data_IF_664183773032
#
_entry.id   IF_664183773032
#
_cell.length_a   1.000
_cell.length_b   1.000
_cell.length_c   1.000
_cell.angle_alpha   90.00
_cell.angle_beta   90.00
_cell.angle_gamma   90.00
#
_symmetry.space_group_name_H-M   'P 1'
#
loop_
_entity.id
_entity.type
_entity.pdbx_description
1 polymer ?
#
# COMPACT_ATOMS: atom_id res chain seq x y z
N UNK A 1 34.14 16.36 -0.03
CA UNK A 1 33.44 15.01 0.55
C UNK A 1 33.02 13.92 -0.56
N UNK A 2 33.14 12.54 -0.02
CA UNK A 2 32.61 11.63 -1.10
C UNK A 2 31.48 11.75 -1.27
N UNK A 3 30.24 10.74 -2.36
CA UNK A 3 29.06 10.70 -2.72
C UNK A 3 28.70 10.06 -1.69
N UNK A 4 29.21 9.08 -1.41
CA UNK A 4 28.99 8.30 0.19
C UNK A 4 28.71 9.26 1.11
N UNK A 5 29.81 9.89 2.13
CA UNK A 5 29.24 10.69 2.97
C UNK A 5 28.45 11.77 2.60
N UNK A 6 28.00 12.27 1.37
CA UNK A 6 26.62 13.19 1.57
C UNK A 6 25.61 12.04 1.66
N UNK A 7 25.28 11.21 0.84
CA UNK A 7 24.00 10.21 1.06
C UNK A 7 23.86 10.02 2.88
N UNK A 8 24.80 9.32 3.66
CA UNK A 8 24.98 9.40 5.15
C UNK A 8 24.35 10.47 5.28
N UNK A 9 24.78 11.75 5.18
CA UNK A 9 24.45 12.51 6.30
C UNK A 9 22.94 13.14 5.57
N UNK A 10 22.89 12.98 4.52
CA UNK A 10 21.35 12.90 3.84
C UNK A 10 20.21 11.89 4.77
N UNK A 11 20.63 10.86 4.55
CA UNK A 11 19.82 9.75 5.37
C UNK A 11 19.74 10.35 6.47
N UNK A 12 20.71 10.59 7.47
CA UNK A 12 20.47 11.03 9.04
C UNK A 12 19.79 12.06 9.28
N UNK A 13 19.24 12.97 8.31
CA UNK A 13 18.78 13.73 8.22
C UNK A 13 17.10 13.45 8.22
N UNK A 14 16.94 12.82 6.94
CA UNK A 14 15.62 12.29 6.67
C UNK A 14 15.20 11.18 7.27
N UNK A 15 15.81 10.38 8.31
CA UNK A 15 15.38 9.46 9.30
C UNK A 15 14.98 10.24 10.62
N UNK A 16 15.89 11.65 10.83
CA UNK A 16 15.58 12.25 11.93
C UNK A 16 13.99 12.79 11.42
N UNK A 17 13.68 13.37 9.94
CA UNK A 17 12.32 14.03 9.74
C UNK A 17 11.32 13.16 9.95
N UNK A 18 11.42 11.60 10.08
CA UNK A 18 10.73 10.66 9.77
C UNK A 18 10.27 9.88 11.52
N UNK A 19 11.10 10.52 12.19
CA UNK A 19 11.22 9.87 13.54
C UNK A 19 9.78 10.40 14.30
N UNK A 20 9.61 11.73 14.26
CA UNK A 20 8.13 12.33 15.09
C UNK A 20 7.27 11.72 14.56
N UNK A 21 6.67 11.44 13.07
CA UNK A 21 5.71 10.64 13.14
C UNK A 21 5.52 8.83 13.41
N UNK A 22 6.44 8.15 14.06
CA UNK A 22 6.70 7.29 14.56
C UNK A 22 5.98 7.12 15.97
N UNK A 23 7.08 8.42 16.81
CA UNK A 23 6.89 8.61 18.08
C UNK A 23 5.30 8.69 18.33
N UNK A 24 4.69 9.76 17.44
CA UNK A 24 3.33 9.75 17.91
C UNK A 24 2.22 8.69 17.80
N UNK A 25 2.68 7.81 16.91
CA UNK A 25 2.16 6.25 17.01
C UNK A 25 1.98 5.61 18.86
N UNK A 26 3.26 5.73 19.60
CA UNK A 26 2.90 5.68 20.72
C UNK A 26 1.77 6.42 21.55
N UNK A 27 1.27 7.25 21.12
CA UNK A 27 -0.18 7.92 21.85
C UNK A 27 -1.24 7.98 20.84
N UNK A 28 -1.35 6.95 20.03
CA UNK A 28 -2.55 6.86 19.44
C UNK A 28 -3.05 5.69 20.53
N UNK A 29 -4.56 5.87 20.11
CA UNK A 29 -5.86 5.46 21.18
C UNK A 29 -7.15 5.35 20.09
N UNK A 30 -7.43 3.99 20.28
CA UNK A 30 -9.11 3.88 19.23
C UNK A 30 -9.71 4.46 19.58
N UNK A 31 -10.86 4.95 18.53
CA UNK A 31 -11.55 5.98 18.25
C UNK A 31 -12.92 5.64 17.82
N UNK A 32 -14.02 6.13 17.32
CA UNK A 32 -15.34 5.79 16.84
C UNK A 32 -15.66 4.58 16.55
N UNK A 33 -15.36 4.20 15.00
CA UNK A 33 -15.91 3.19 14.70
C UNK A 33 -14.58 1.48 14.94
N UNK A 34 -13.54 1.82 15.54
CA UNK A 34 -12.36 0.95 16.18
C UNK A 34 -13.50 -0.09 17.76
N UNK A 35 -13.88 0.48 18.16
CA UNK A 35 -14.59 0.03 19.39
C UNK A 35 -15.99 -0.62 18.67
N UNK A 36 -16.73 -0.34 17.82
CA UNK A 36 -17.40 -1.25 17.14
C UNK A 36 -16.76 -2.32 16.83
N UNK A 37 -15.82 -2.25 15.69
CA UNK A 37 -15.26 -3.45 15.20
C UNK A 37 -14.75 -4.76 16.05
N UNK A 38 -13.87 -3.59 17.17
CA UNK A 38 -13.78 -4.23 18.20
C UNK A 38 -14.75 -5.18 18.87
N UNK A 39 -15.89 -4.72 19.35
CA UNK A 39 -16.53 -5.47 19.58
C UNK A 39 -17.37 -6.41 18.92
N UNK A 40 -17.22 -6.25 17.56
CA UNK A 40 -17.98 -7.39 16.56
C UNK A 40 -17.44 -8.36 17.00
N UNK A 41 -15.99 -8.11 16.62
CA UNK A 41 -14.58 -9.11 16.49
C UNK A 41 -14.76 -9.99 17.57
N UNK A 42 -14.74 -10.05 18.61
CA UNK A 42 -15.15 -10.49 20.20
C UNK A 42 -16.52 -11.29 20.07
N UNK A 43 -17.48 -10.68 19.32
CA UNK A 43 -18.71 -11.42 19.36
C UNK A 43 -19.11 -12.34 18.64
N UNK A 44 -19.03 -11.84 17.37
CA UNK A 44 -19.27 -12.87 16.01
C UNK A 44 -17.98 -13.57 15.29
N UNK A 45 -18.35 -14.35 14.82
CA UNK A 45 -17.61 -15.58 13.78
C UNK A 45 -16.69 -14.45 12.82
N UNK A 46 -15.66 -14.46 12.43
CA UNK A 46 -14.88 -13.48 10.86
C UNK A 46 -15.96 -13.68 9.71
N UNK A 47 -16.66 -14.71 9.59
CA UNK A 47 -17.03 -15.03 7.98
C UNK A 47 -18.61 -14.23 8.45
N UNK A 48 -19.11 -14.29 9.61
CA UNK A 48 -20.35 -13.74 9.90
C UNK A 48 -20.16 -12.35 9.56
N UNK A 49 -19.12 -11.55 10.44
CA UNK A 49 -18.83 -10.47 10.39
C UNK A 49 -18.84 -9.88 9.00
N UNK A 50 -17.84 -10.59 8.41
CA UNK A 50 -17.73 -10.26 6.88
C UNK A 50 -18.97 -10.14 6.02
N UNK A 51 -19.55 -10.97 5.50
CA UNK A 51 -20.95 -11.18 5.48
C UNK A 51 -22.37 -10.34 5.53
N UNK A 52 -21.82 -9.72 6.90
CA UNK A 52 -22.93 -8.72 7.35
C UNK A 52 -22.59 -7.62 7.09
N UNK A 53 -21.26 -6.76 6.81
CA UNK A 53 -20.17 -6.06 6.75
C UNK A 53 -20.71 -5.85 4.97
N UNK A 54 -20.60 -6.72 4.06
CA UNK A 54 -20.79 -6.99 2.94
C UNK A 54 -22.18 -6.66 2.53
N UNK A 55 -23.33 -7.13 2.89
CA UNK A 55 -24.22 -7.34 2.99
C UNK A 55 -25.48 -5.79 3.00
N UNK A 56 -24.99 -5.85 4.56
CA UNK A 56 -25.71 -3.97 4.91
C UNK A 56 -25.26 -2.77 4.75
N UNK A 57 -23.73 -2.90 4.60
CA UNK A 57 -23.02 -1.35 4.65
C UNK A 57 -21.87 -1.09 3.62
N UNK A 58 -21.15 -2.09 2.83
CA UNK A 58 -19.66 -1.59 1.74
C UNK A 58 -19.42 -2.99 1.66
N UNK A 59 -18.98 -2.95 0.06
CA UNK A 59 -18.24 -3.86 -0.43
C UNK A 59 -16.74 -4.39 -0.05
N UNK A 60 -16.12 -3.51 0.68
CA UNK A 60 -14.85 -3.57 1.07
C UNK A 60 -14.20 -5.00 1.98
N UNK A 61 -14.67 -6.24 1.44
CA UNK A 61 -14.02 -7.38 2.16
C UNK A 61 -12.97 -7.21 2.66
N UNK A 62 -11.89 -6.21 1.84
CA UNK A 62 -10.43 -6.33 2.66
C UNK A 62 -9.96 -5.92 3.97
N UNK A 63 -10.56 -4.61 3.50
CA UNK A 63 -10.76 -3.46 4.74
C UNK A 63 -11.84 -4.32 5.95
N UNK A 64 -12.50 -4.65 5.50
CA UNK A 64 -13.74 -5.22 6.66
C UNK A 64 -12.98 -5.90 7.46
N UNK A 65 -11.87 -6.93 6.92
CA UNK A 65 -11.46 -7.86 7.14
C UNK A 65 -10.09 -7.27 8.39
N UNK A 66 -9.20 -6.35 8.15
CA UNK A 66 -8.79 -5.61 8.66
C UNK A 66 -9.55 -4.86 10.13
N UNK A 67 -10.39 -4.50 9.75
CA UNK A 67 -11.28 -3.74 11.37
C UNK A 67 -11.48 -4.48 11.65
N UNK A 68 -12.33 -5.52 11.36
CA UNK A 68 -12.81 -6.72 12.39
C UNK A 68 -11.71 -7.37 12.93
N UNK A 69 -10.55 -7.90 12.16
CA UNK A 69 -9.08 -8.32 12.84
C UNK A 69 -7.91 -6.81 13.72
N UNK A 70 -8.56 -6.19 14.13
CA UNK A 70 -7.92 -5.16 14.98
C UNK A 70 -7.39 -5.41 16.05
N UNK A 71 -6.04 -5.16 15.52
CA UNK A 71 -5.30 -5.57 17.01
C UNK A 71 -5.52 -5.31 18.47
N UNK A 72 -6.24 -4.21 18.98
CA UNK A 72 -6.79 -3.59 19.92
C UNK A 72 -7.57 -4.55 20.19
N UNK A 73 -8.48 -5.61 19.99
CA UNK A 73 -9.16 -6.84 20.69
C UNK A 73 -7.82 -7.59 21.05
N UNK A 74 -7.26 -8.00 20.25
CA UNK A 74 -6.16 -9.52 20.99
C UNK A 74 -4.78 -8.77 21.57
N UNK A 75 -4.66 -7.67 20.87
CA UNK A 75 -3.52 -7.39 21.38
C UNK A 75 -3.08 -6.10 22.22
N UNK A 76 -4.69 -5.53 22.07
CA UNK A 76 -4.40 -4.27 23.56
C UNK A 76 -3.81 -3.55 22.67
N UNK A 77 -3.83 -1.99 23.52
CA UNK A 77 -2.88 -0.96 23.08
C UNK A 77 -1.76 -0.73 22.12
N UNK A 78 -1.25 -1.85 22.66
CA UNK A 78 0.21 -1.56 22.25
C UNK A 78 0.01 -2.58 20.89
N UNK A 79 -1.03 -3.17 20.48
CA UNK A 79 -0.96 -3.85 19.34
C UNK A 79 -1.51 -2.61 18.03
N UNK A 80 -2.52 -1.97 18.33
CA UNK A 80 -3.59 -0.65 17.68
C UNK A 80 -2.10 0.15 17.43
N UNK A 81 -1.35 0.22 18.48
CA UNK A 81 -0.35 1.48 18.34
C UNK A 81 0.74 1.52 17.39
N UNK A 82 1.40 -0.27 17.33
CA UNK A 82 2.15 -0.87 16.57
C UNK A 82 1.80 -0.58 14.80
N UNK A 83 0.48 -0.47 14.53
CA UNK A 83 -0.13 -0.59 12.92
C UNK A 83 0.66 0.82 12.56
N UNK A 84 0.31 1.73 13.07
CA UNK A 84 0.93 3.42 11.96
C UNK A 84 2.54 3.28 12.53
N UNK A 85 2.97 2.41 12.86
CA UNK A 85 4.75 2.22 12.86
C UNK A 85 4.85 1.02 11.66
N UNK A 86 4.35 0.32 11.04
CA UNK A 86 4.31 -0.72 10.53
C UNK A 86 4.16 -0.19 8.92
N UNK A 87 2.98 0.79 8.69
CA UNK A 87 3.01 1.56 7.99
C UNK A 87 3.40 2.39 7.10
N UNK A 88 3.67 2.89 8.50
CA UNK A 88 5.20 4.36 7.62
C UNK A 88 6.17 3.90 7.44
N UNK A 89 6.95 3.11 8.31
CA UNK A 89 8.13 2.11 7.60
C UNK A 89 7.96 0.88 5.95
N UNK A 90 6.59 0.72 6.20
CA UNK A 90 6.65 -0.26 4.47
C UNK A 90 6.36 1.32 3.78
N UNK A 91 6.00 2.16 3.65
CA UNK A 91 5.57 3.17 2.28
C UNK A 91 7.09 3.97 1.86
N UNK A 92 8.39 3.67 2.92
CA UNK A 92 9.57 4.40 1.72
C UNK A 92 10.06 2.67 0.92
N UNK A 93 9.30 1.58 1.54
CA UNK A 93 9.93 0.21 1.05
C UNK A 93 9.33 0.10 -0.04
N UNK A 94 7.92 0.39 -0.27
CA UNK A 94 6.89 0.30 -1.51
C UNK A 94 7.47 1.57 -2.22
N UNK A 95 8.08 2.45 -2.37
CA UNK A 95 8.73 3.83 -2.97
C UNK A 95 9.81 3.06 -3.24
N UNK A 96 10.74 2.66 -2.44
CA UNK A 96 12.24 2.25 -2.95
C UNK A 96 11.64 1.28 -4.15
N UNK A 97 11.38 0.52 -4.08
CA UNK A 97 10.75 -0.79 -5.03
C UNK A 97 10.30 -0.17 -6.69
N UNK A 98 9.36 0.58 -6.35
CA UNK A 98 8.83 1.65 -7.83
C UNK A 98 9.88 2.12 -8.32
N UNK A 99 10.92 2.94 -7.24
CA UNK A 99 12.34 3.71 -7.68
C UNK A 99 13.51 2.81 -8.59
N UNK A 100 13.18 1.51 -7.80
CA UNK A 100 14.83 1.05 -8.20
C UNK A 100 13.89 0.04 -9.97
N UNK A 101 13.21 0.17 -9.85
CA UNK A 101 12.22 -0.59 -10.88
C UNK A 101 12.01 0.64 -12.23
N UNK A 102 11.66 2.16 -12.08
CA UNK A 102 11.72 3.00 -12.81
C UNK A 102 13.71 3.66 -13.04
N UNK A 103 14.02 3.55 -11.87
CA UNK A 103 15.12 3.99 -12.22
C UNK A 103 17.07 3.33 -12.87
N UNK A 104 16.84 1.81 -12.07
CA UNK A 104 17.14 0.95 -12.15
C UNK A 104 18.86 0.93 -11.62
N UNK A 105 19.67 0.92 -12.84
CA UNK A 105 21.34 1.53 -12.04
C UNK A 105 21.97 2.74 -12.27
N UNK A 106 20.33 3.49 -12.86
CA UNK A 106 20.90 4.66 -13.23
C UNK A 106 21.45 5.65 -11.45
N UNK A 107 20.86 5.52 -10.75
CA UNK A 107 20.88 5.97 -9.52
C UNK A 107 21.61 4.53 -8.34
N UNK A 108 22.14 5.38 -7.71
CA UNK A 108 22.93 4.33 -6.49
C UNK A 108 21.96 3.93 -5.54
N UNK A 109 22.20 3.03 -4.94
CA UNK A 109 20.90 2.34 -3.96
C UNK A 109 20.74 3.33 -3.06
N UNK A 110 21.62 3.65 -2.32
CA UNK A 110 21.69 5.26 -1.27
C UNK A 110 20.96 5.91 -1.96
N UNK A 111 21.08 6.53 -2.89
CA UNK A 111 20.32 7.77 -3.74
C UNK A 111 18.82 7.20 -3.77
N UNK A 112 18.48 6.02 -4.30
CA UNK A 112 17.14 5.85 -3.83
C UNK A 112 16.16 5.57 -2.59
N UNK A 113 17.22 5.36 -2.00
CA UNK A 113 16.24 5.06 -0.80
C UNK A 113 16.38 6.54 -0.30
N UNK A 114 17.28 7.53 -0.18
CA UNK A 114 16.90 8.66 0.61
C UNK A 114 15.94 9.42 -0.23
N UNK A 115 15.74 9.28 -1.77
CA UNK A 115 14.77 9.40 -2.39
C UNK A 115 13.51 9.06 -1.73
N UNK A 116 13.13 7.61 -1.11
CA UNK A 116 12.06 6.49 -1.20
C UNK A 116 11.69 7.30 0.51
N UNK A 117 12.46 7.73 1.24
CA UNK A 117 12.36 8.36 2.47
C UNK A 117 11.77 9.85 2.22
N UNK A 118 12.32 10.46 1.20
CA UNK A 118 11.68 11.80 0.78
C UNK A 118 10.45 12.00 0.33
N UNK A 119 9.71 10.76 -0.52
CA UNK A 119 8.85 10.62 -1.07
C UNK A 119 7.80 10.52 0.08
N UNK A 120 8.06 9.77 1.18
CA UNK A 120 7.11 9.54 2.29
C UNK A 120 7.23 10.27 3.09
N UNK A 121 7.82 11.47 3.08
CA UNK A 121 8.15 12.82 4.41
C UNK A 121 7.05 13.69 3.32
N UNK A 122 7.40 13.80 1.89
CA UNK A 122 6.37 14.44 1.04
C UNK A 122 4.89 14.35 0.91
N UNK A 123 4.79 12.74 0.90
CA UNK A 123 3.40 12.57 1.49
C UNK A 123 2.83 12.76 2.50
N UNK A 124 3.51 12.19 3.26
CA UNK A 124 2.99 12.78 4.61
C UNK A 124 2.70 13.99 5.00
N UNK A 125 3.41 15.25 4.47
CA UNK A 125 3.38 16.56 4.84
C UNK A 125 2.26 16.35 3.63
N UNK A 126 2.34 16.29 2.80
CA UNK A 126 1.24 17.03 2.04
C UNK A 126 -0.53 16.49 2.01
N UNK A 127 -0.47 15.23 3.43
CA UNK A 127 -1.51 14.92 3.84
C UNK A 127 -2.52 15.94 4.52
N UNK A 128 -3.78 15.53 4.00
CA UNK A 128 -4.66 17.16 4.61
C UNK A 128 -4.94 16.99 6.25
N UNK A 129 -5.08 15.68 6.79
CA UNK A 129 -5.89 14.97 7.83
C UNK A 129 -4.83 13.91 8.23
N UNK A 130 -3.91 14.01 8.54
CA UNK A 130 -2.78 13.11 9.33
C UNK A 130 -3.24 12.05 10.17
N UNK A 131 -3.87 12.53 10.94
CA UNK A 131 -4.76 12.03 12.31
C UNK A 131 -5.94 10.50 11.19
N UNK A 132 -6.64 11.10 10.34
CA UNK A 132 -7.48 9.99 9.74
C UNK A 132 -6.80 9.13 8.84
N UNK A 133 -5.91 9.69 8.57
CA UNK A 133 -5.02 9.14 6.99
C UNK A 133 -3.79 7.91 7.70
N UNK A 134 -3.22 8.24 9.03
CA UNK A 134 -2.31 7.42 9.82
C UNK A 134 -2.31 6.81 10.80
N UNK A 135 -3.27 7.15 11.74
CA UNK A 135 -3.37 6.96 13.30
C UNK A 135 -4.63 6.20 13.68
N UNK A 136 -5.86 6.83 12.51
CA UNK A 136 -7.09 6.29 12.91
C UNK A 136 -7.18 4.88 12.07
N UNK A 137 -7.44 3.64 12.72
CA UNK A 137 -6.67 2.45 12.38
C UNK A 137 -7.97 2.16 11.21
N UNK A 138 -9.02 2.07 11.39
CA UNK A 138 -10.01 2.17 10.38
C UNK A 138 -9.58 3.19 8.69
N UNK A 139 -9.30 4.42 9.24
CA UNK A 139 -8.50 5.15 7.81
C UNK A 139 -7.74 4.29 7.35
N UNK A 140 -6.38 3.95 8.25
CA UNK A 140 -5.02 3.73 7.50
C UNK A 140 -4.99 2.48 7.24
N UNK A 141 -6.08 1.61 7.41
CA UNK A 141 -6.03 0.04 7.14
C UNK A 141 -6.77 -0.01 5.60
N UNK A 142 -7.80 0.93 5.52
CA UNK A 142 -8.82 1.31 3.99
C UNK A 142 -7.60 1.97 3.82
N UNK A 143 -7.13 2.88 3.66
CA UNK A 143 -6.77 3.79 2.72
C UNK A 143 -5.36 4.00 2.25
N UNK A 144 -4.62 3.76 3.61
CA UNK A 144 -2.96 4.07 3.70
C UNK A 144 -2.30 2.98 3.38
N UNK A 145 -2.70 1.83 3.62
CA UNK A 145 -2.90 0.12 2.92
C UNK A 145 -2.55 0.43 1.82
N UNK A 146 -3.80 0.80 1.02
CA UNK A 146 -4.36 0.89 -0.11
C UNK A 146 -3.38 1.49 -0.83
N UNK A 147 -2.78 2.74 -0.33
CA UNK A 147 -1.48 3.46 -0.98
C UNK A 147 -0.23 2.70 -1.35
N UNK A 148 0.03 1.78 -0.23
CA UNK A 148 1.04 0.96 0.20
C UNK A 148 1.22 0.40 -1.16
N UNK A 149 0.14 -0.77 -1.21
CA UNK A 149 -0.58 -1.52 -2.07
C UNK A 149 -0.40 -1.70 -3.66
N UNK A 150 -0.87 -0.46 -3.85
CA UNK A 150 -1.12 0.44 -5.03
C UNK A 150 0.03 0.89 -5.52
N UNK A 151 1.45 1.25 -4.67
CA UNK A 151 2.66 1.52 -5.23
C UNK A 151 3.60 0.39 -5.31
N UNK A 152 3.52 -0.97 -4.57
CA UNK A 152 3.73 -2.43 -4.97
C UNK A 152 3.37 -3.11 -6.42
N UNK A 153 1.89 -2.62 -6.48
CA UNK A 153 1.36 -3.38 -7.64
C UNK A 153 2.01 -2.61 -9.25
N UNK A 154 2.13 -1.07 -8.86
CA UNK A 154 2.35 0.17 -9.91
C UNK A 154 4.05 -1.24 -10.24
N UNK A 155 4.78 -1.19 -8.87
CA UNK A 155 6.32 -1.90 -8.89
C UNK A 155 6.61 -3.03 -9.81
N UNK A 156 5.35 -4.27 -9.64
CA UNK A 156 5.69 -5.33 -10.79
C UNK A 156 5.07 -5.33 -11.93
N UNK A 157 3.92 -4.49 -12.28
CA UNK A 157 3.91 -3.96 -13.76
C UNK A 157 4.94 -3.29 -14.14
N UNK A 158 5.57 -2.56 -13.77
CA UNK A 158 6.71 -1.49 -14.51
C UNK A 158 7.58 -2.78 -15.01
N UNK A 159 8.11 -3.31 -13.53
CA UNK A 159 9.20 -4.90 -13.83
C UNK A 159 8.41 -5.46 -15.07
N UNK A 160 7.22 -6.06 -14.89
CA UNK A 160 6.54 -6.69 -16.18
C UNK A 160 6.46 -6.20 -17.25
N UNK A 161 6.57 -4.72 -17.62
CA UNK A 161 6.69 -4.00 -18.53
C UNK A 161 8.06 -4.13 -19.43
N UNK A 162 8.97 -3.96 -18.51
CA UNK A 162 10.25 -3.89 -18.69
C UNK A 162 10.76 -5.77 -19.10
N UNK A 163 10.50 -6.59 -19.14
CA UNK A 163 10.35 -8.38 -19.12
C UNK A 163 11.77 -8.57 -18.35
N UNK A 164 11.40 -7.59 -17.25
CA UNK A 164 12.13 -7.64 -15.97
C UNK A 164 11.72 -8.55 -14.99
N UNK A 165 11.12 -10.00 -15.35
CA UNK A 165 10.86 -11.30 -14.00
C UNK A 165 12.00 -11.65 -13.67
N UNK A 166 11.55 -12.22 -12.46
CA UNK A 166 12.36 -13.10 -11.20
C UNK A 166 12.61 -14.00 -12.61
N UNK A 167 14.09 -15.09 -12.72
CA UNK A 167 14.13 -15.81 -13.35
C UNK A 167 13.80 -16.84 -12.70
N UNK A 168 13.13 -17.92 -13.97
CA UNK A 168 12.02 -19.01 -13.80
C UNK A 168 10.53 -18.54 -13.34
N UNK A 169 10.47 -17.62 -12.36
CA UNK A 169 9.46 -17.23 -11.86
C UNK A 169 8.21 -16.31 -12.41
N UNK A 170 7.93 -16.41 -13.66
CA UNK A 170 6.93 -15.86 -14.33
C UNK A 170 5.54 -16.11 -13.33
N UNK A 171 5.49 -17.58 -12.77
CA UNK A 171 3.87 -17.91 -12.42
C UNK A 171 3.70 -17.23 -11.35
N UNK A 172 4.81 -16.87 -10.21
CA UNK A 172 4.87 -16.69 -8.96
C UNK A 172 5.01 -15.16 -8.89
N UNK A 173 5.42 -14.40 -10.28
CA UNK A 173 4.85 -12.57 -10.93
C UNK A 173 3.24 -12.48 -10.70
N UNK A 174 2.99 -13.48 -11.72
CA UNK A 174 1.09 -13.45 -12.07
C UNK A 174 0.40 -13.61 -10.56
N UNK A 175 1.06 -14.81 -9.66
CA UNK A 175 0.21 -14.89 -8.27
C UNK A 175 0.36 -13.56 -8.08
N UNK A 176 1.38 -13.07 -7.25
CA UNK A 176 1.80 -11.77 -6.40
C UNK A 176 0.89 -10.66 -6.76
N UNK A 177 1.11 -10.70 -8.08
CA UNK A 177 0.00 -9.24 -8.96
C UNK A 177 -1.24 -9.45 -8.49
N UNK A 178 -1.80 -11.01 -8.96
CA UNK A 178 -3.45 -11.56 -8.49
C UNK A 178 -4.04 -11.10 -6.79
N UNK A 179 -3.03 -11.55 -6.19
CA UNK A 179 -3.20 -11.31 -5.03
C UNK A 179 -3.57 -10.16 -4.21
N UNK A 180 -2.17 -9.31 -4.65
CA UNK A 180 -2.27 -7.97 -4.69
C UNK A 180 -3.29 -7.26 -4.91
N UNK A 181 -3.79 -7.40 -5.69
CA UNK A 181 -5.11 -6.93 -6.79
C UNK A 181 -6.42 -7.36 -6.21
N UNK A 182 -6.32 -8.42 -5.94
CA UNK A 182 -7.67 -8.48 -4.96
C UNK A 182 -7.49 -7.98 -3.42
N UNK A 183 -6.41 -8.37 -2.74
CA UNK A 183 -6.10 -7.41 -1.46
C UNK A 183 -6.81 -5.96 -1.57
N UNK A 184 -5.96 -5.10 -3.00
CA UNK A 184 -6.22 -3.66 -2.74
C UNK A 184 -7.66 -3.23 -3.52
N UNK A 185 -8.38 -4.43 -4.14
CA UNK A 185 -9.64 -3.61 -4.69
C UNK A 185 -10.44 -3.98 -3.29
N UNK A 186 -10.41 -5.01 -2.43
CA UNK A 186 -11.09 -5.25 -1.28
C UNK A 186 -11.21 -4.18 -0.42
N UNK A 187 -9.89 -2.84 -0.66
CA UNK A 187 -9.48 -1.86 0.12
C UNK A 187 -10.64 -0.71 0.31
N UNK A 188 -10.87 -0.58 -0.97
CA UNK A 188 -11.89 1.04 -1.63
C UNK A 188 -12.03 1.05 -2.82
N UNK A 189 -13.17 1.59 -2.91
CA UNK A 189 -13.27 2.04 -4.75
C UNK A 189 -12.62 2.87 -5.34
N UNK A 190 -12.36 4.05 -4.74
CA UNK A 190 -10.96 4.50 -5.54
C UNK A 190 -9.84 3.96 -5.86
N UNK A 191 -9.10 3.18 -5.55
CA UNK A 191 -7.93 2.11 -5.79
C UNK A 191 -8.45 1.29 -7.24
N UNK A 192 -9.77 0.73 -6.83
CA UNK A 192 -10.32 0.50 -7.71
C UNK A 192 -10.32 0.51 -9.23
N UNK A 193 -10.90 1.85 -8.82
CA UNK A 193 -11.40 3.03 -10.37
C UNK A 193 -9.80 2.99 -10.44
N UNK A 194 -8.61 3.78 -9.59
CA UNK A 194 -7.35 4.12 -10.53
C UNK A 194 -6.65 2.98 -10.88
N UNK A 195 -6.89 1.62 -10.50
CA UNK A 195 -6.42 0.34 -11.35
C UNK A 195 -6.66 0.08 -12.75
N UNK A 196 -7.73 0.27 -12.51
CA UNK A 196 -8.97 0.03 -14.19
C UNK A 196 -8.60 1.52 -14.86
N UNK A 197 -8.24 2.77 -14.70
CA UNK A 197 -7.72 3.49 -15.65
C UNK A 197 -6.54 3.44 -15.96
N UNK A 198 -5.43 2.93 -14.93
CA UNK A 198 -4.38 2.59 -14.97
C UNK A 198 -4.14 1.31 -16.29
N UNK A 199 -4.71 0.13 -16.09
CA UNK A 199 -4.59 -1.09 -16.95
C UNK A 199 -4.82 -0.35 -18.11
N UNK A 200 -6.35 0.44 -18.41
CA UNK A 200 -6.38 1.00 -19.83
C UNK A 200 -5.45 2.13 -20.70
N UNK A 201 -5.01 2.88 -19.52
CA UNK A 201 -4.01 3.44 -20.10
C UNK A 201 -2.53 2.73 -20.37
N UNK A 202 -2.00 1.48 -20.12
CA UNK A 202 -1.24 0.63 -20.20
C UNK A 202 -1.78 -0.19 -21.29
N UNK A 203 -2.40 -0.34 -21.83
CA UNK A 203 -3.02 -1.46 -22.63
C UNK A 203 -3.60 0.10 -24.30
N UNK A 204 -3.81 1.27 -24.03
CA UNK A 204 -3.61 2.25 -24.84
C UNK A 204 -1.85 2.61 -25.39
N UNK A 205 -1.09 2.91 -24.36
CA UNK A 205 0.40 2.89 -24.64
C UNK A 205 1.06 1.57 -25.53
N UNK A 206 0.93 0.01 -24.95
CA UNK A 206 1.37 -0.73 -25.53
C UNK A 206 0.67 -0.83 -27.31
N UNK A 207 -0.48 -0.26 -27.15
CA UNK A 207 -1.29 -0.47 -28.47
C UNK A 207 -0.76 0.64 -29.82
N UNK A 208 -0.59 1.74 -29.12
CA UNK A 208 -0.10 2.63 -29.96
C UNK A 208 1.17 2.33 -30.43
N UNK A 209 2.39 1.88 -29.56
CA UNK A 209 3.49 2.24 -29.65
C UNK A 209 3.77 0.96 -30.15
N UNK A 210 3.59 -0.58 -30.22
CA UNK A 210 3.33 -1.97 -30.46
C UNK A 210 2.49 -2.21 -31.82
N UNK A 211 1.22 -1.42 -31.38
CA UNK A 211 0.59 -2.38 -32.62
C UNK A 211 -0.42 -3.61 -32.07
N UNK A 212 -0.14 -3.80 -30.85
CA UNK A 212 -0.53 -5.24 -30.15
C UNK A 212 -1.58 -4.72 -28.96
N UNK A 213 -2.27 -6.11 -28.64
CA UNK A 213 -2.98 -5.96 -27.45
C UNK A 213 -2.39 -6.45 -26.24
N UNK A 214 -2.13 -6.08 -25.12
CA UNK A 214 -2.15 -6.88 -24.34
C UNK A 214 -2.88 -7.75 -23.54
N UNK A 215 -3.41 -9.12 -23.37
CA UNK A 215 -4.13 -10.20 -23.02
C UNK A 215 -3.97 -10.40 -21.17
N UNK A 216 -2.55 -9.87 -20.96
CA UNK A 216 -2.35 -10.20 -19.27
C UNK A 216 -3.08 -9.09 -18.84
N UNK A 217 -2.75 -7.52 -19.34
CA UNK A 217 -3.46 -6.11 -19.08
C UNK A 217 -4.80 -5.83 -19.08
N UNK A 218 -5.18 -6.97 -19.77
CA UNK A 218 -6.96 -6.94 -20.10
C UNK A 218 -7.02 -7.79 -18.94
N UNK A 219 -6.62 -9.30 -18.34
CA UNK A 219 -7.67 -10.00 -17.43
C UNK A 219 -7.31 -9.39 -15.95
N UNK A 220 -6.23 -8.15 -16.21
CA UNK A 220 -6.06 -7.21 -14.50
C UNK A 220 -7.41 -6.49 -14.70
N UNK A 221 -7.52 -5.68 -15.93
CA UNK A 221 -8.63 -4.81 -16.04
C UNK A 221 -10.38 -5.22 -15.58
N UNK A 222 -9.99 -6.53 -16.50
CA UNK A 222 -11.42 -7.58 -15.95
C UNK A 222 -11.30 -7.54 -14.82
N UNK A 223 -10.67 -8.11 -13.89
CA UNK A 223 -10.31 -8.40 -12.11
C UNK A 223 -10.65 -7.05 -11.19
N UNK A 224 -10.32 -5.90 -11.98
CA UNK A 224 -10.64 -4.18 -11.39
C UNK A 224 -12.16 -4.36 -11.65
N UNK A 225 -12.90 -4.89 -12.29
CA UNK A 225 -14.19 -5.09 -12.55
C UNK A 225 -15.42 -5.73 -11.85
N UNK A 226 -14.73 -6.67 -11.23
CA UNK A 226 -15.39 -7.66 -10.17
C UNK A 226 -14.96 -7.26 -8.42
#
# INVERSE_FOLDING_TARGET
MSGRSKYMILMAVLMILLLPFLLISCYVHPVADDFTYAYKGMTYGLLDNLAGEYLNWNGRYFSNMLVVLNPFHYAGLSGYQLVPVILILLLPVAFYLLLRVLFGNSIPKSGIFCASVLFTLLYINGMPQIAEGIYWYTGSVTYFTGNILFLLIVSLIVMQLHHHFWPGKRAIHYAAVGVLLFALHGLNEIHMIVMLLLFVLVNVIIYVHQKRFSGVMFLYLVFSLA
#
